data_IF_676242400917
#
_entry.id   IF_676242400917
#
_cell.length_a   1.000
_cell.length_b   1.000
_cell.length_c   1.000
_cell.angle_alpha   90.00
_cell.angle_beta   90.00
_cell.angle_gamma   90.00
#
_symmetry.space_group_name_H-M   'P 1'
#
loop_
_entity.id
_entity.type
_entity.pdbx_description
1 polymer ?
#
# COMPACT_ATOMS: atom_id res chain seq x y z
N UNK A 1 -11.29 -2.82 4.75
CA UNK A 1 -11.07 -1.72 4.11
C UNK A 1 -10.85 -0.88 2.96
N UNK A 2 -10.43 0.45 2.22
CA UNK A 2 -10.38 0.97 0.99
C UNK A 2 -8.70 1.48 1.58
N UNK A 3 -7.95 1.26 0.27
CA UNK A 3 -6.87 1.92 0.38
C UNK A 3 -7.17 3.12 -0.13
N UNK A 4 -6.65 4.12 -0.08
CA UNK A 4 -6.09 5.29 -0.70
C UNK A 4 -5.11 6.11 -1.11
N UNK A 5 -5.09 6.47 -2.06
CA UNK A 5 -4.00 7.56 -2.79
C UNK A 5 -3.25 7.98 -2.14
N UNK A 6 -2.29 8.56 -1.22
CA UNK A 6 -1.94 9.81 -0.49
C UNK A 6 -0.45 10.43 -1.27
N UNK A 7 -1.16 12.22 -1.38
CA UNK A 7 0.17 13.10 -1.90
C UNK A 7 0.57 13.30 -1.04
N UNK A 8 1.88 12.57 -1.01
CA UNK A 8 3.40 12.82 0.00
C UNK A 8 3.98 14.51 -0.43
N UNK A 9 3.83 14.78 0.64
CA UNK A 9 5.12 16.30 0.37
C UNK A 9 5.58 16.68 1.39
N UNK A 10 6.66 16.77 1.10
CA UNK A 10 7.69 17.49 2.26
C UNK A 10 8.13 18.89 2.34
N UNK A 11 7.74 19.52 3.28
CA UNK A 11 6.68 20.83 3.60
C UNK A 11 5.96 21.52 2.28
N UNK A 12 6.13 22.40 1.45
CA UNK A 12 5.43 22.69 -0.12
C UNK A 12 5.78 21.78 -1.05
N UNK A 13 6.86 20.60 -0.63
CA UNK A 13 7.35 20.33 -2.33
C UNK A 13 6.54 18.85 -2.31
N UNK A 14 6.07 18.50 -2.94
CA UNK A 14 5.83 17.57 -4.00
C UNK A 14 6.87 16.43 -3.80
N UNK A 15 6.28 15.14 -3.18
CA UNK A 15 7.62 14.09 -3.13
C UNK A 15 7.34 13.01 -4.53
N UNK A 16 5.53 12.60 -4.40
CA UNK A 16 4.91 11.59 -4.98
C UNK A 16 3.61 11.04 -4.74
N UNK A 17 3.27 9.67 -4.81
CA UNK A 17 2.23 9.14 -4.07
C UNK A 17 3.01 7.87 -3.18
N UNK A 18 1.88 7.60 -2.24
CA UNK A 18 1.89 6.51 -1.12
C UNK A 18 0.52 5.62 -1.16
N UNK A 19 0.71 4.76 -0.92
CA UNK A 19 -1.05 3.49 -0.25
C UNK A 19 -0.65 4.27 0.99
N UNK A 20 -2.20 4.45 1.68
CA UNK A 20 -3.27 5.12 2.76
C UNK A 20 -3.63 4.07 3.20
N UNK A 21 -3.84 3.57 4.26
CA UNK A 21 -5.29 3.20 5.05
C UNK A 21 -5.52 3.40 6.06
N UNK A 22 -7.11 4.46 6.38
CA UNK A 22 -7.61 4.94 7.33
C UNK A 22 -7.27 5.70 7.61
N UNK A 23 -6.52 6.94 6.62
CA UNK A 23 -5.89 8.02 6.67
C UNK A 23 -4.09 8.14 7.24
N UNK A 24 -4.00 6.69 7.28
CA UNK A 24 -2.18 6.11 7.72
C UNK A 24 -1.56 6.01 6.27
N UNK A 25 -0.26 7.00 6.26
CA UNK A 25 0.19 5.81 5.12
C UNK A 25 0.71 4.36 5.42
N UNK A 26 0.93 3.52 4.47
CA UNK A 26 1.81 2.76 4.98
C UNK A 26 3.67 2.80 4.88
N UNK A 27 3.83 2.37 6.05
CA UNK A 27 5.04 2.22 6.18
C UNK A 27 6.38 1.17 5.18
N UNK A 28 7.15 1.72 5.08
CA UNK A 28 8.36 0.97 4.54
C UNK A 28 8.06 0.90 2.77
N UNK A 29 7.16 1.99 2.50
CA UNK A 29 6.89 1.96 0.61
C UNK A 29 8.26 2.93 0.13
N UNK A 30 8.62 2.45 -0.77
CA UNK A 30 9.49 2.76 -1.38
C UNK A 30 9.31 3.63 -2.83
N UNK A 31 8.13 3.09 -3.66
CA UNK A 31 8.17 3.47 -4.82
C UNK A 31 6.01 3.41 -4.95
N UNK A 32 5.78 4.11 -5.85
CA UNK A 32 4.50 4.23 -6.18
C UNK A 32 4.47 4.43 -7.94
N UNK A 33 4.11 3.50 -8.60
CA UNK A 33 4.02 3.72 -9.90
C UNK A 33 2.25 4.02 -10.57
N UNK A 34 2.17 4.67 -11.11
CA UNK A 34 0.38 5.13 -11.14
C UNK A 34 0.27 5.03 -13.20
N UNK A 35 -0.57 3.65 -13.52
CA UNK A 35 -0.72 3.56 -14.61
C UNK A 35 -1.76 3.90 -15.18
N UNK A 36 -2.09 4.10 -15.84
CA UNK A 36 -3.03 5.00 -16.75
C UNK A 36 -3.41 5.17 -18.43
N UNK A 37 -4.12 3.70 -18.59
CA UNK A 37 -4.00 3.26 -20.26
C UNK A 37 -5.59 3.75 -20.40
N UNK A 38 -5.38 4.20 -22.25
CA UNK A 38 -6.23 4.64 -22.56
C UNK A 38 -7.46 3.35 -22.60
N UNK A 39 -8.87 3.87 -21.83
CA UNK A 39 -9.85 2.38 -22.13
C UNK A 39 -9.50 1.64 -21.01
N UNK A 40 -8.79 1.63 -20.23
CA UNK A 40 -8.66 0.91 -18.87
C UNK A 40 -9.14 1.61 -17.28
N UNK A 41 -9.24 0.92 -16.69
CA UNK A 41 -9.05 1.61 -14.79
C UNK A 41 -7.39 1.37 -14.41
N UNK A 42 -7.75 2.59 -13.96
CA UNK A 42 -5.63 3.21 -13.76
C UNK A 42 -5.74 2.25 -12.26
N UNK A 43 -4.60 1.76 -12.61
CA UNK A 43 -3.86 0.89 -11.75
C UNK A 43 -2.54 1.10 -11.07
N UNK A 44 -2.26 0.69 -9.57
CA UNK A 44 -1.03 1.06 -8.83
C UNK A 44 -0.20 0.31 -8.74
N UNK A 45 1.18 0.05 -8.83
CA UNK A 45 2.04 -0.51 -8.06
C UNK A 45 3.05 -0.23 -7.54
N UNK A 46 2.66 -0.23 -5.83
CA UNK A 46 3.59 0.32 -5.15
C UNK A 46 4.60 -0.88 -4.55
N UNK A 47 6.24 -0.79 -4.41
CA UNK A 47 6.89 -1.01 -3.88
C UNK A 47 7.15 -0.76 -2.11
N UNK A 48 7.56 -1.81 -1.32
CA UNK A 48 7.67 -1.66 -0.22
C UNK A 48 9.25 -2.63 0.35
N UNK A 49 10.07 -2.01 1.24
CA UNK A 49 11.00 -3.00 1.44
C UNK A 49 10.49 -3.95 2.78
N UNK A 50 10.64 -5.30 2.93
CA UNK A 50 10.58 -5.81 4.01
C UNK A 50 11.72 -5.57 4.74
N UNK A 51 11.53 -5.95 5.85
CA UNK A 51 12.64 -6.72 6.83
C UNK A 51 12.45 -7.99 7.19
N UNK A 52 13.36 -8.79 8.28
CA UNK A 52 13.28 -9.49 9.02
C UNK A 52 11.45 -9.71 9.68
N UNK A 53 11.31 -8.90 10.26
CA UNK A 53 9.80 -8.78 11.02
C UNK A 53 8.93 -9.12 10.75
N UNK A 54 8.89 -8.29 9.22
CA UNK A 54 7.65 -8.71 7.88
C UNK A 54 7.70 -10.36 7.43
N UNK A 55 8.75 -10.86 6.90
CA UNK A 55 8.84 -11.92 6.48
C UNK A 55 8.99 -12.85 7.62
N UNK A 56 8.82 -12.87 9.13
CA UNK A 56 8.50 -13.51 10.52
C UNK A 56 7.51 -13.77 10.81
N UNK A 57 6.57 -12.57 10.82
CA UNK A 57 5.39 -12.55 11.63
C UNK A 57 4.22 -12.13 10.47
N UNK A 58 4.17 -12.98 9.35
CA UNK A 58 3.06 -12.77 8.96
C UNK A 58 1.99 -13.32 9.24
N UNK A 59 0.67 -12.43 9.27
CA UNK A 59 -0.64 -12.62 9.42
C UNK A 59 -1.28 -13.66 8.18
N UNK A 60 -1.88 -14.39 8.47
CA UNK A 60 -2.73 -15.72 7.24
C UNK A 60 -4.23 -15.31 7.44
N UNK A 61 -4.21 -14.25 6.38
CA UNK A 61 -6.31 -14.36 5.52
C UNK A 61 -6.59 -15.39 5.30
N UNK A 62 -7.71 -15.45 5.84
CA UNK A 62 -8.75 -16.37 4.76
C UNK A 62 -9.51 -15.80 3.77
N UNK A 63 -9.15 -15.76 2.61
CA UNK A 63 -9.57 -15.09 1.72
C UNK A 63 -11.25 -15.51 1.72
N UNK A 64 -11.99 -16.49 2.29
CA UNK A 64 -13.11 -16.98 1.86
C UNK A 64 -14.18 -16.22 2.89
N UNK A 65 -13.55 -15.38 4.04
CA UNK A 65 -13.99 -14.98 5.19
C UNK A 65 -13.20 -13.57 5.34
N UNK A 66 -12.39 -13.48 4.60
CA UNK A 66 -11.64 -12.11 4.59
C UNK A 66 -11.03 -11.50 5.96
N UNK A 67 -10.71 -12.86 7.19
CA UNK A 67 -10.77 -12.44 8.59
C UNK A 67 -8.89 -13.07 8.46
N UNK A 68 -8.66 -13.17 9.53
CA UNK A 68 -7.68 -13.72 10.02
C UNK A 68 -7.44 -14.79 10.60
N UNK A 69 -6.66 -15.48 10.37
CA UNK A 69 -7.18 -17.11 10.41
C UNK A 69 -6.53 -17.16 12.20
N UNK A 70 -7.21 -17.57 13.02
CA UNK A 70 -6.84 -17.87 14.39
C UNK A 70 -6.23 -19.45 14.55
N UNK A 71 -5.00 -19.24 15.11
CA UNK A 71 -4.00 -20.40 15.43
C UNK A 71 -3.87 -20.37 16.70
#
# INVERSE_FOLDING_TARGET
MKFQIAKLYRGERFMGYGIAVNGQLLDNQVSTIIDTQCRELPTVTAVFNLDKNHAENQITIDLRNGEPCQH
#
